data_IF_817878096204
#
_entry.id   IF_817878096204
#
_cell.length_a   1.000
_cell.length_b   1.000
_cell.length_c   1.000
_cell.angle_alpha   90.00
_cell.angle_beta   90.00
_cell.angle_gamma   90.00
#
_symmetry.space_group_name_H-M   'P 1'
#
loop_
_entity.id
_entity.type
_entity.pdbx_description
1 polymer ?
#
# COMPACT_ATOMS: atom_id res chain seq x y z
N UNK A 1 7.50 -16.96 -13.72
CA UNK A 1 7.48 -17.00 -12.50
C UNK A 1 8.73 -18.01 -12.22
N UNK A 2 9.95 -17.23 -11.81
CA UNK A 2 10.89 -17.40 -11.28
C UNK A 2 11.22 -17.68 -9.78
N UNK A 3 10.41 -18.83 -9.20
CA UNK A 3 10.85 -19.10 -7.45
C UNK A 3 12.06 -19.69 -7.70
N UNK A 4 12.71 -19.18 -6.73
CA UNK A 4 13.99 -19.53 -6.57
C UNK A 4 13.89 -20.91 -5.63
N UNK A 5 14.60 -22.32 -6.26
CA UNK A 5 14.55 -23.30 -5.34
C UNK A 5 15.58 -23.38 -4.90
N UNK A 6 15.63 -23.72 -3.31
CA UNK A 6 16.90 -23.60 -2.58
C UNK A 6 16.45 -25.54 -1.94
N UNK A 7 17.77 -26.34 -2.35
CA UNK A 7 17.56 -27.38 -1.76
C UNK A 7 18.24 -27.33 -0.72
N UNK A 8 17.23 -28.03 0.65
CA UNK A 8 18.10 -28.33 1.74
C UNK A 8 18.12 -29.80 2.02
N UNK A 9 20.04 -29.97 2.00
CA UNK A 9 20.24 -31.43 2.46
C UNK A 9 19.98 -32.18 3.49
N UNK A 10 19.26 -32.62 4.20
CA UNK A 10 19.48 -33.02 5.36
C UNK A 10 20.45 -34.32 5.34
N UNK A 11 20.81 -34.52 6.79
CA UNK A 11 21.53 -35.93 7.07
C UNK A 11 21.18 -37.05 6.38
N UNK A 12 22.27 -37.87 5.86
CA UNK A 12 21.70 -39.21 5.62
C UNK A 12 20.72 -40.04 6.26
N UNK A 13 19.41 -40.70 5.99
CA UNK A 13 18.60 -41.22 7.02
C UNK A 13 17.43 -40.82 6.66
N UNK A 14 17.04 -39.37 6.11
CA UNK A 14 15.91 -39.11 5.81
C UNK A 14 15.60 -38.69 4.35
N UNK A 15 14.37 -39.43 4.22
CA UNK A 15 14.30 -38.92 2.44
C UNK A 15 14.08 -37.53 2.25
N UNK A 16 14.32 -37.11 1.16
CA UNK A 16 14.45 -35.88 0.82
C UNK A 16 13.35 -35.62 0.33
N UNK A 17 13.26 -34.36 1.20
CA UNK A 17 11.71 -33.40 1.40
C UNK A 17 12.36 -32.14 0.77
N UNK A 18 11.17 -32.03 -0.70
CA UNK A 18 12.08 -30.54 -1.19
C UNK A 18 10.81 -29.94 -0.59
N UNK A 19 11.16 -28.59 0.12
CA UNK A 19 10.03 -27.56 0.34
C UNK A 19 10.44 -26.98 -0.97
N UNK A 20 9.23 -26.41 -1.26
CA UNK A 20 9.04 -24.97 -2.53
C UNK A 20 8.66 -23.99 -0.91
N UNK A 21 9.57 -22.89 -1.47
CA UNK A 21 9.39 -21.64 -0.65
C UNK A 21 8.99 -21.06 -1.60
N UNK A 22 7.96 -20.11 -1.34
CA UNK A 22 7.30 -19.00 -2.40
C UNK A 22 7.85 -18.07 -1.93
N UNK A 23 8.04 -17.28 -2.43
CA UNK A 23 8.86 -15.71 -2.17
C UNK A 23 7.74 -14.86 -1.35
N UNK A 24 7.07 -15.47 -0.97
CA UNK A 24 5.73 -14.86 -0.13
C UNK A 24 6.04 -15.31 1.06
N UNK A 25 6.57 -16.76 1.39
CA UNK A 25 7.26 -17.05 2.73
C UNK A 25 8.06 -16.51 3.31
N UNK A 26 8.94 -15.23 2.66
CA UNK A 26 9.75 -14.53 2.95
C UNK A 26 9.34 -13.03 3.26
N UNK A 27 8.10 -12.82 3.15
CA UNK A 27 7.74 -11.95 3.54
C UNK A 27 7.79 -11.35 4.87
N UNK A 28 7.65 -9.93 5.06
CA UNK A 28 7.36 -10.08 6.84
C UNK A 28 5.83 -10.00 7.25
N UNK A 29 5.37 -10.85 8.46
CA UNK A 29 3.80 -10.74 8.55
C UNK A 29 2.77 -9.85 8.02
N UNK A 30 1.83 -9.88 7.52
CA UNK A 30 0.81 -8.89 7.01
C UNK A 30 1.48 -8.27 5.48
N UNK A 31 2.48 -8.14 5.00
CA UNK A 31 3.29 -7.50 3.90
C UNK A 31 3.35 -8.58 2.51
N UNK A 32 3.39 -8.02 1.38
CA UNK A 32 3.51 -8.63 0.16
C UNK A 32 5.04 -8.10 -0.25
N UNK A 33 5.71 -9.05 -1.05
CA UNK A 33 6.48 -8.87 -1.55
C UNK A 33 6.17 -8.26 -2.92
N UNK A 34 6.60 -7.13 -3.95
CA UNK A 34 6.56 -6.35 -4.97
C UNK A 34 7.79 -6.78 -5.92
N UNK A 35 7.62 -7.68 -6.58
CA UNK A 35 9.27 -7.69 -7.06
C UNK A 35 9.54 -6.45 -7.85
N UNK A 36 10.98 -6.69 -7.99
CA UNK A 36 12.05 -5.81 -8.93
C UNK A 36 11.39 -6.04 -10.23
N UNK A 37 11.19 -4.95 -11.17
CA UNK A 37 11.16 -4.96 -12.72
C UNK A 37 10.67 -3.91 -13.08
N UNK A 38 10.80 -3.60 -14.72
CA UNK A 38 9.78 -2.38 -15.42
C UNK A 38 8.19 -2.75 -15.41
N UNK A 39 7.54 -1.86 -15.45
CA UNK A 39 6.07 -2.27 -15.67
C UNK A 39 5.39 -1.18 -16.18
N UNK A 40 4.49 -0.59 -16.77
CA UNK A 40 4.17 0.11 -18.13
C UNK A 40 2.75 1.15 -16.83
N UNK A 41 3.58 2.01 -16.62
CA UNK A 41 2.77 3.10 -15.88
C UNK A 41 1.81 4.37 -16.59
N UNK A 42 0.27 4.30 -16.12
CA UNK A 42 -0.11 5.11 -16.86
C UNK A 42 -1.77 4.97 -17.36
N UNK A 43 -2.20 5.82 -18.26
CA UNK A 43 -3.45 5.23 -18.73
C UNK A 43 -3.26 4.45 -19.80
N UNK A 44 -3.56 3.22 -20.08
CA UNK A 44 -3.29 2.41 -21.27
C UNK A 44 -5.00 2.60 -22.65
N UNK A 45 -5.46 3.31 -22.24
CA UNK A 45 -6.61 3.88 -22.92
C UNK A 45 -6.98 5.32 -22.88
N UNK A 46 -6.15 6.47 -23.59
CA UNK A 46 -6.00 7.67 -23.26
C UNK A 46 -7.62 8.19 -23.85
N UNK A 47 -7.71 8.91 -23.03
CA UNK A 47 -9.21 9.92 -23.61
C UNK A 47 -10.35 8.76 -23.19
N UNK A 48 -10.33 7.88 -22.18
CA UNK A 48 -11.43 6.68 -21.80
C UNK A 48 -11.54 7.08 -20.64
N UNK A 49 -10.43 6.77 -19.55
CA UNK A 49 -10.49 6.50 -18.13
C UNK A 49 -9.65 7.34 -17.31
N UNK A 50 -8.58 7.61 -17.67
CA UNK A 50 -7.39 8.93 -16.96
C UNK A 50 -8.18 10.17 -17.20
N UNK A 51 -7.13 10.45 -16.54
CA UNK A 51 -6.29 12.59 -16.84
C UNK A 51 -5.32 12.46 -17.59
N UNK A 52 -5.32 13.84 -18.07
CA UNK A 52 -3.66 14.29 -18.83
C UNK A 52 -2.73 14.55 -18.03
N UNK A 53 -2.25 13.97 -16.90
CA UNK A 53 -1.37 13.46 -16.17
C UNK A 53 -0.84 11.95 -15.92
N UNK A 54 -2.26 11.47 -16.06
CA UNK A 54 -1.49 9.74 -16.12
C UNK A 54 -0.69 9.30 -17.84
N UNK A 55 -0.64 10.29 -19.06
CA UNK A 55 -0.59 10.66 -19.98
C UNK A 55 1.25 10.79 -19.88
N UNK A 56 1.76 10.10 -20.97
CA UNK A 56 1.84 8.90 -21.68
C UNK A 56 2.01 7.60 -21.15
N UNK A 57 1.13 6.36 -21.29
CA UNK A 57 1.94 5.23 -21.14
C UNK A 57 2.82 5.43 -21.15
N UNK A 58 3.95 4.59 -20.19
CA UNK A 58 5.48 4.71 -20.18
C UNK A 58 6.39 3.80 -19.06
N UNK A 59 7.44 2.93 -19.67
CA UNK A 59 7.64 2.32 -18.69
C UNK A 59 8.76 2.46 -17.64
N UNK A 60 8.03 2.23 -16.06
CA UNK A 60 9.36 2.48 -15.60
C UNK A 60 9.72 1.53 -14.55
N UNK A 61 10.99 1.70 -13.94
CA UNK A 61 11.58 0.11 -13.16
C UNK A 61 11.47 0.73 -11.49
N UNK A 62 11.18 -0.01 -11.25
CA UNK A 62 10.96 -0.31 -9.98
C UNK A 62 11.43 -1.40 -9.06
N UNK A 63 12.65 -0.63 -7.89
CA UNK A 63 12.74 -2.09 -7.35
C UNK A 63 11.99 -2.68 -6.34
N UNK A 64 12.50 -4.19 -5.90
CA UNK A 64 11.64 -4.79 -5.11
C UNK A 64 11.36 -4.56 -3.63
N UNK A 65 9.92 -4.29 -3.62
CA UNK A 65 9.74 -3.57 -2.14
C UNK A 65 8.55 -4.54 -1.32
N UNK A 66 8.20 -4.06 0.60
CA UNK A 66 7.35 -5.12 0.64
C UNK A 66 6.41 -4.12 0.71
N UNK A 67 4.95 -4.36 0.93
CA UNK A 67 3.77 -3.33 0.76
C UNK A 67 3.00 -4.37 1.43
N UNK A 68 1.86 -3.68 2.60
CA UNK A 68 1.06 -3.78 3.93
C UNK A 68 0.23 -4.44 2.86
N UNK A 69 -0.59 -5.38 2.78
CA UNK A 69 -1.94 -6.18 2.13
C UNK A 69 -3.17 -6.01 2.32
N UNK A 70 -3.25 -4.75 3.47
CA UNK A 70 -4.22 -4.11 4.03
C UNK A 70 -3.43 -2.75 4.25
N UNK A 71 -4.75 -1.18 3.98
CA UNK A 71 -4.32 -0.33 4.97
C UNK A 71 -4.44 -0.64 6.16
N UNK A 72 -3.61 0.62 6.66
CA UNK A 72 -3.23 0.59 8.36
C UNK A 72 -4.68 0.90 9.27
N UNK A 73 -4.74 -0.65 9.91
CA UNK A 73 -6.10 -0.55 10.44
C UNK A 73 -5.84 0.70 11.77
N UNK A 74 -7.25 1.31 12.42
CA UNK A 74 -7.26 1.83 13.35
C UNK A 74 -6.60 1.40 14.63
N UNK A 75 -6.80 0.29 14.81
CA UNK A 75 -5.75 -0.58 16.15
C UNK A 75 -4.18 -0.64 15.87
N UNK A 76 -3.37 -0.55 14.84
CA UNK A 76 -2.14 -0.54 14.38
C UNK A 76 -1.81 0.91 14.16
N UNK A 77 -2.38 1.70 14.10
CA UNK A 77 -2.19 3.05 14.40
C UNK A 77 -2.36 3.79 15.64
N UNK A 78 -3.00 2.93 16.31
CA UNK A 78 -3.20 3.26 17.60
C UNK A 78 -2.16 3.07 18.86
N UNK A 79 -1.78 1.44 18.43
CA UNK A 79 -0.55 0.97 18.71
C UNK A 79 0.74 1.83 18.86
N UNK A 80 1.03 2.16 17.47
CA UNK A 80 2.44 3.03 17.59
C UNK A 80 2.30 4.18 17.86
N UNK A 81 1.24 4.94 17.61
CA UNK A 81 0.72 6.57 18.38
C UNK A 81 0.97 6.50 19.88
N UNK A 82 0.74 5.00 20.76
CA UNK A 82 0.57 5.00 21.90
C UNK A 82 2.00 4.81 22.36
N UNK A 83 2.77 3.91 21.51
CA UNK A 83 4.24 4.03 21.83
C UNK A 83 5.16 5.09 21.51
N UNK A 84 4.80 5.35 20.71
CA UNK A 84 5.17 6.89 19.73
C UNK A 84 5.53 8.13 20.93
N UNK A 85 4.07 8.35 21.28
CA UNK A 85 3.61 9.24 22.90
C UNK A 85 4.73 9.83 23.79
N UNK A 86 5.50 8.08 23.88
CA UNK A 86 6.50 8.05 25.13
C UNK A 86 7.73 8.18 24.22
N UNK A 87 7.88 8.35 22.68
CA UNK A 87 9.30 8.69 22.67
C UNK A 87 9.60 9.93 21.69
N UNK A 88 8.75 11.08 22.30
CA UNK A 88 8.99 12.45 22.15
C UNK A 88 7.95 12.18 20.47
N UNK A 89 7.40 11.70 20.13
CA UNK A 89 6.33 11.48 18.78
C UNK A 89 4.95 12.26 19.23
N UNK A 90 5.21 14.10 19.46
CA UNK A 90 4.30 14.49 19.96
C UNK A 90 3.50 15.00 18.90
N UNK A 91 1.80 14.75 18.52
CA UNK A 91 0.97 15.43 17.81
C UNK A 91 0.33 14.33 16.96
N UNK A 92 0.87 12.72 17.37
CA UNK A 92 0.08 12.22 16.13
C UNK A 92 -1.24 12.02 17.01
N UNK A 93 -2.28 12.43 15.90
CA UNK A 93 -3.64 12.21 16.45
C UNK A 93 -4.49 10.88 16.87
N UNK A 94 -5.24 10.28 17.11
CA UNK A 94 -6.57 9.09 17.57
C UNK A 94 -6.52 8.72 16.24
N UNK A 95 -7.07 9.66 15.11
CA UNK A 95 -7.15 9.20 14.06
C UNK A 95 -9.06 8.97 14.30
N UNK A 96 -9.69 9.02 12.87
CA UNK A 96 -10.95 8.73 13.07
C UNK A 96 -10.97 6.91 12.83
N UNK A 97 -12.17 6.27 12.80
CA UNK A 97 -12.49 4.70 12.69
C UNK A 97 -13.79 4.69 12.80
N UNK A 98 -13.87 3.47 11.68
CA UNK A 98 -15.59 2.80 12.14
C UNK A 98 -15.53 1.46 12.90
N UNK A 99 -14.53 1.25 13.31
CA UNK A 99 -14.05 -0.01 14.08
C UNK A 99 -12.40 -0.46 14.10
N UNK A 100 -12.62 -1.40 15.02
CA UNK A 100 -10.99 -1.46 15.59
C UNK A 100 -10.19 -2.10 14.42
N UNK A 101 -10.76 -2.80 13.09
CA UNK A 101 -9.88 -3.07 12.06
C UNK A 101 -10.48 -2.96 11.01
N UNK A 102 -11.22 -1.60 11.04
CA UNK A 102 -10.97 -0.43 9.81
C UNK A 102 -9.73 0.12 9.69
N UNK A 103 -9.74 0.87 8.27
CA UNK A 103 -8.62 1.64 7.96
C UNK A 103 -8.79 3.02 9.09
N UNK A 104 -7.41 3.43 9.43
CA UNK A 104 -7.57 4.93 9.78
C UNK A 104 -8.06 5.63 8.88
N UNK A 105 -8.37 7.21 9.63
CA UNK A 105 -8.97 8.05 8.34
C UNK A 105 -8.59 9.55 9.25
N UNK A 106 -9.03 10.46 8.66
CA UNK A 106 -8.90 12.02 9.64
C UNK A 106 -7.43 12.08 10.00
N UNK A 107 -6.43 11.60 9.45
CA UNK A 107 -5.00 11.71 9.63
C UNK A 107 -4.28 12.43 8.00
N UNK A 108 -3.35 13.38 8.32
CA UNK A 108 -2.76 14.22 7.54
C UNK A 108 -1.17 13.75 7.17
N UNK A 109 -0.88 14.08 6.17
CA UNK A 109 0.83 13.52 5.02
C UNK A 109 1.55 13.27 6.34
N UNK A 110 2.20 14.43 7.01
CA UNK A 110 2.80 14.64 8.05
C UNK A 110 2.77 13.99 9.36
N UNK A 111 1.19 13.37 9.81
CA UNK A 111 1.13 12.83 10.67
C UNK A 111 1.42 11.22 9.67
N UNK A 112 1.27 10.77 9.35
CA UNK A 112 1.51 9.43 8.53
C UNK A 112 2.80 9.59 8.26
N UNK A 113 3.84 10.10 8.12
CA UNK A 113 5.08 9.99 8.15
C UNK A 113 5.60 10.07 9.09
N UNK A 114 5.65 11.12 10.21
CA UNK A 114 5.57 10.55 11.86
C UNK A 114 5.57 9.36 12.47
N UNK A 115 4.26 8.84 12.11
CA UNK A 115 3.88 7.58 12.40
C UNK A 115 4.49 6.44 11.86
N UNK A 116 4.93 6.70 10.99
CA UNK A 116 6.00 5.69 9.46
C UNK A 116 7.21 5.85 10.28
N UNK A 117 7.74 6.51 10.99
CA UNK A 117 9.22 6.65 11.57
C UNK A 117 9.05 6.00 12.89
N UNK A 118 8.04 6.64 13.97
CA UNK A 118 7.72 5.47 14.96
C UNK A 118 7.25 4.32 14.72
N UNK A 119 6.70 3.66 14.12
CA UNK A 119 6.57 2.54 13.17
C UNK A 119 7.94 1.65 13.38
N UNK A 120 8.72 2.65 12.43
CA UNK A 120 10.06 2.06 12.16
C UNK A 120 11.08 1.83 13.38
N UNK A 121 10.97 2.92 14.69
CA UNK A 121 12.13 2.16 15.83
C UNK A 121 11.72 1.98 16.37
N UNK A 122 9.60 1.31 16.70
CA UNK A 122 9.20 0.22 17.45
C UNK A 122 9.85 -1.05 17.10
N UNK A 123 9.69 -1.29 15.87
CA UNK A 123 10.16 -2.78 15.11
C UNK A 123 11.70 -2.53 14.84
N UNK A 124 12.92 -1.73 15.19
CA UNK A 124 14.14 -2.05 15.41
C UNK A 124 14.68 -1.46 13.89
N UNK A 125 13.92 -0.85 12.79
CA UNK A 125 14.34 -0.42 11.73
C UNK A 125 14.43 1.33 11.86
N UNK A 126 15.91 1.35 10.74
CA UNK A 126 15.52 3.01 10.56
C UNK A 126 14.83 3.44 10.26
N UNK A 127 14.23 5.06 10.87
CA UNK A 127 13.31 6.02 10.31
C UNK A 127 13.87 6.50 8.53
N UNK A 128 13.36 6.56 7.81
CA UNK A 128 12.98 6.83 6.77
C UNK A 128 12.83 8.65 6.40
N UNK A 129 12.34 9.46 7.19
CA UNK A 129 12.12 10.32 7.13
C UNK A 129 12.81 11.40 8.15
N UNK A 130 13.68 12.70 7.56
CA UNK A 130 14.25 13.30 8.82
C UNK A 130 14.30 14.77 8.52
N UNK A 131 14.28 15.81 9.70
CA UNK A 131 13.99 16.90 9.54
C UNK A 131 15.27 17.85 10.29
N UNK A 132 15.84 19.07 9.66
CA UNK A 132 17.35 19.14 9.93
C UNK A 132 18.55 17.96 10.74
N UNK A 133 18.46 17.12 9.81
CA UNK A 133 19.30 15.69 9.52
C UNK A 133 19.22 14.80 11.58
N UNK A 134 17.70 15.36 11.77
CA UNK A 134 17.40 14.34 12.81
C UNK A 134 16.08 14.04 12.39
N UNK A 135 15.69 12.70 13.20
CA UNK A 135 14.66 12.14 12.67
C UNK A 135 13.56 12.54 13.22
N UNK A 136 12.29 12.79 12.10
CA UNK A 136 10.91 13.31 12.24
C UNK A 136 10.22 12.80 13.13
N UNK A 137 10.08 13.66 13.55
CA UNK A 137 9.33 13.27 15.15
C UNK A 137 7.79 13.99 15.36
N UNK A 138 8.31 15.33 15.10
CA UNK A 138 7.51 16.55 15.42
C UNK A 138 7.77 17.73 14.39
N UNK A 139 6.83 18.38 14.24
CA UNK A 139 6.44 19.56 12.93
C UNK A 139 5.80 19.06 11.75
N UNK A 140 5.99 19.95 10.84
CA UNK A 140 4.75 19.89 9.06
C UNK A 140 5.45 20.58 8.27
N UNK A 141 7.13 20.18 8.14
CA UNK A 141 7.45 20.84 7.13
C UNK A 141 7.74 19.86 6.66
N UNK A 142 8.17 19.70 5.12
CA UNK A 142 8.74 18.87 4.38
C UNK A 142 10.17 18.31 4.76
N UNK A 143 9.80 16.92 5.30
CA UNK A 143 11.35 16.43 5.39
C UNK A 143 12.19 15.83 4.46
N UNK A 144 13.04 15.29 4.87
CA UNK A 144 14.22 14.30 3.95
C UNK A 144 13.55 13.02 3.94
N UNK A 145 13.76 12.66 3.08
CA UNK A 145 13.50 11.37 2.66
C UNK A 145 14.91 10.39 2.31
N UNK A 146 15.47 9.47 2.96
CA UNK A 146 16.60 8.85 3.47
C UNK A 146 16.40 7.06 2.51
N UNK A 147 16.33 7.01 1.30
CA UNK A 147 16.50 6.10 0.40
C UNK A 147 17.04 4.77 0.92
N UNK A 148 17.95 5.10 2.06
CA UNK A 148 19.03 3.52 2.01
C UNK A 148 17.98 3.36 3.95
N UNK A 149 17.42 4.13 4.05
CA UNK A 149 16.91 3.50 5.37
C UNK A 149 16.07 2.29 5.25
N UNK A 150 15.95 1.28 6.03
CA UNK A 150 14.83 -0.19 6.13
C UNK A 150 13.58 0.05 6.66
N UNK A 151 13.39 1.39 7.02
CA UNK A 151 12.14 1.35 8.09
C UNK A 151 10.88 1.62 7.57
N UNK A 152 9.55 1.53 7.62
CA UNK A 152 8.41 2.23 7.33
C UNK A 152 8.18 3.01 6.81
N UNK A 153 7.70 3.66 5.39
CA UNK A 153 7.21 4.68 4.51
C UNK A 153 6.01 4.57 3.89
N UNK A 154 5.98 5.79 3.29
CA UNK A 154 4.65 5.78 2.26
C UNK A 154 5.11 5.13 0.50
N UNK A 155 4.63 4.57 0.18
CA UNK A 155 5.37 4.14 -1.12
C UNK A 155 5.37 5.62 -2.24
N UNK A 156 6.54 6.00 -3.06
CA UNK A 156 5.93 6.58 -4.05
C UNK A 156 4.82 6.40 -4.93
N UNK A 157 4.12 7.22 -6.01
CA UNK A 157 2.95 7.14 -6.79
C UNK A 157 3.42 5.74 -8.01
N UNK A 158 4.64 5.68 -8.16
CA UNK A 158 5.22 4.58 -9.26
C UNK A 158 5.38 2.98 -8.58
N UNK A 159 5.71 3.17 -7.04
CA UNK A 159 5.52 1.88 -6.47
C UNK A 159 4.24 1.35 -6.17
N UNK A 160 3.19 2.32 -5.71
CA UNK A 160 1.58 1.88 -5.23
C UNK A 160 1.27 1.42 -6.48
N UNK A 161 1.17 2.16 -7.74
CA UNK A 161 0.76 1.50 -8.60
C UNK A 161 1.09 0.48 -9.33
N UNK A 162 2.42 0.10 -9.21
CA UNK A 162 2.95 -1.25 -9.54
C UNK A 162 2.31 -2.44 -9.03
N UNK A 163 1.97 -1.85 -7.57
CA UNK A 163 1.49 -2.81 -6.46
C UNK A 163 -0.29 -3.47 -7.04
N UNK A 164 -0.71 -2.06 -7.33
CA UNK A 164 -2.21 -2.30 -7.32
C UNK A 164 -2.06 -2.93 -8.82
N UNK A 165 -1.47 -3.07 -9.94
CA UNK A 165 -1.67 -3.45 -11.41
C UNK A 165 -1.67 -5.01 -10.83
N UNK A 166 -0.68 -5.65 -9.88
CA UNK A 166 -0.74 -6.90 -9.42
C UNK A 166 0.47 -7.79 -10.39
N UNK A 167 0.88 -7.02 -11.33
CA UNK A 167 1.93 -7.71 -12.24
C UNK A 167 1.41 -7.75 -13.92
N UNK A 168 0.01 -7.14 -14.13
CA UNK A 168 -0.79 -7.06 -15.23
C UNK A 168 -0.62 -5.69 -15.97
N UNK A 169 -0.56 -6.09 -17.38
CA UNK A 169 -0.52 -4.71 -18.27
C UNK A 169 -1.51 -4.27 -19.20
N UNK A 170 -1.93 -3.38 -19.21
CA UNK A 170 -2.95 -3.08 -20.72
C UNK A 170 -4.12 -2.84 -19.62
N UNK A 171 -4.61 -3.18 -18.61
CA UNK A 171 -5.51 -3.46 -18.03
C UNK A 171 -6.01 -1.79 -17.12
N UNK A 172 -6.98 -1.53 -17.32
CA UNK A 172 -7.41 -0.32 -16.56
C UNK A 172 -7.83 -0.77 -15.09
N UNK A 173 -7.86 -1.68 -14.67
CA UNK A 173 -8.58 -2.29 -13.64
C UNK A 173 -7.63 -3.18 -13.39
N UNK A 174 -7.12 -3.24 -11.80
CA UNK A 174 -6.55 -5.37 -12.04
C UNK A 174 -7.13 -6.23 -12.24
N UNK A 175 -8.30 -6.24 -12.58
CA UNK A 175 -9.33 -7.63 -13.02
C UNK A 175 -9.73 -7.11 -14.43
N UNK A 176 -9.16 -6.09 -14.86
CA UNK A 176 -9.26 -6.12 -16.58
C UNK A 176 -10.08 -4.67 -16.72
N UNK A 177 -10.93 -4.31 -17.59
CA UNK A 177 -11.30 -3.24 -18.29
C UNK A 177 -12.24 -2.27 -17.61
N UNK A 178 -13.48 -3.09 -16.98
CA UNK A 178 -14.56 -3.03 -16.31
C UNK A 178 -14.79 -2.83 -14.81
N UNK A 179 -15.32 -2.31 -14.55
CA UNK A 179 -15.68 -2.43 -13.13
C UNK A 179 -17.44 -2.20 -12.35
N UNK A 180 -17.36 -2.97 -11.44
CA UNK A 180 -18.65 -2.53 -10.74
C UNK A 180 -18.20 -2.72 -9.50
N UNK A 181 -19.59 -2.64 -8.46
CA UNK A 181 -19.85 -2.99 -7.10
C UNK A 181 -19.10 -4.21 -6.81
N UNK A 182 -19.29 -4.95 -7.54
CA UNK A 182 -18.51 -6.54 -7.41
C UNK A 182 -17.01 -6.63 -7.02
N UNK A 183 -16.48 -5.44 -7.92
CA UNK A 183 -14.83 -5.46 -7.87
C UNK A 183 -14.30 -4.44 -6.65
N UNK A 184 -15.05 -3.37 -6.79
CA UNK A 184 -14.71 -1.97 -5.22
C UNK A 184 -15.90 -1.11 -4.79
N UNK A 185 -15.61 -0.87 -3.80
CA UNK A 185 -16.43 0.19 -3.42
C UNK A 185 -16.34 1.52 -3.74
N UNK A 186 -17.78 1.90 -4.65
CA UNK A 186 -16.81 3.45 -4.89
C UNK A 186 -18.17 3.56 -5.42
N UNK A 187 -18.28 5.32 -5.46
CA UNK A 187 -19.38 5.72 -6.12
C UNK A 187 -20.27 5.63 -7.38
N UNK A 188 -21.15 4.94 -8.07
CA UNK A 188 -21.17 4.61 -9.89
C UNK A 188 -22.46 5.81 -10.02
N UNK A 189 -21.77 6.88 -10.89
CA UNK A 189 -22.74 7.79 -11.87
C UNK A 189 -22.88 6.97 -12.95
N UNK A 190 -21.94 6.41 -13.64
CA UNK A 190 -22.57 5.68 -15.03
C UNK A 190 -22.68 6.20 -15.65
N UNK A 191 -21.66 7.56 -15.57
CA UNK A 191 -20.85 8.21 -17.16
C UNK A 191 -20.34 7.54 -17.86
N UNK A 192 -19.49 6.56 -17.33
CA UNK A 192 -18.24 5.98 -18.19
C UNK A 192 -19.05 4.55 -18.73
N UNK A 193 -18.22 4.26 -19.90
CA UNK A 193 -18.39 3.44 -20.88
C UNK A 193 -17.89 1.42 -19.56
N UNK A 194 -16.85 1.79 -18.99
CA UNK A 194 -16.46 1.13 -18.12
C UNK A 194 -16.76 1.06 -17.13
N UNK A 195 -18.18 1.86 -16.05
CA UNK A 195 -18.65 1.40 -15.21
C UNK A 195 -20.03 0.33 -15.36
N UNK A 196 -19.77 -0.76 -15.10
CA UNK A 196 -20.86 -1.92 -15.13
C UNK A 196 -22.07 -1.92 -14.11
N UNK A 197 -21.99 -0.81 -13.12
CA UNK A 197 -22.80 -1.46 -12.04
C UNK A 197 -24.06 -1.24 -12.40
N UNK A 198 -24.85 -2.06 -12.39
CA UNK A 198 -26.38 -2.06 -12.41
C UNK A 198 -27.28 -0.89 -11.77
N UNK A 199 -28.59 -0.49 -12.22
CA UNK A 199 -29.50 0.55 -11.56
C UNK A 199 -29.78 -0.60 -10.39
N UNK A 200 -30.64 0.40 -9.52
CA UNK A 200 -29.67 1.59 -8.97
C UNK A 200 -28.21 2.11 -8.76
N UNK A 201 -28.14 2.96 -9.50
CA UNK A 201 -26.27 3.77 -8.87
C UNK A 201 -26.08 4.50 -7.96
N UNK A 202 -25.16 4.24 -7.64
CA UNK A 202 -24.93 5.36 -6.41
C UNK A 202 -23.42 4.59 -5.83
N UNK A 203 -23.71 4.71 -4.31
CA UNK A 203 -22.69 4.28 -3.31
C UNK A 203 -23.16 2.66 -3.51
N UNK A 204 -22.47 1.70 -2.85
CA UNK A 204 -21.66 0.74 -2.89
C UNK A 204 -23.48 0.34 -2.03
N UNK A 205 -24.47 -0.77 -2.01
CA UNK A 205 -25.30 -1.06 -0.97
C UNK A 205 -25.15 -1.50 0.07
N UNK A 206 -23.81 -2.40 0.08
CA UNK A 206 -23.12 -2.68 1.25
C UNK A 206 -22.52 -2.14 1.81
N UNK A 207 -21.99 -0.94 2.15
CA UNK A 207 -21.40 0.32 2.39
C UNK A 207 -21.56 1.42 2.38
N UNK A 208 -22.83 1.69 2.16
CA UNK A 208 -23.40 3.28 1.67
C UNK A 208 -23.95 3.42 3.50
N UNK A 209 -23.08 4.20 4.18
CA UNK A 209 -23.43 4.97 5.43
C UNK A 209 -24.24 6.36 5.57
N UNK A 210 -24.23 6.26 3.93
CA UNK A 210 -24.85 8.21 3.95
C UNK A 210 -23.65 8.82 3.60
N UNK A 211 -22.60 8.82 3.58
CA UNK A 211 -21.57 9.27 3.55
C UNK A 211 -20.89 8.81 1.98
N UNK A 212 -19.88 9.83 1.62
CA UNK A 212 -18.72 9.24 0.71
C UNK A 212 -18.46 7.89 1.07
N UNK A 213 -17.97 7.31 -0.07
CA UNK A 213 -17.35 5.67 -0.13
C UNK A 213 -16.18 5.96 0.55
N UNK A 214 -16.03 5.74 2.11
CA UNK A 214 -14.78 5.61 2.22
C UNK A 214 -14.22 4.01 2.97
N UNK A 215 -13.31 3.47 2.46
CA UNK A 215 -12.85 2.16 2.49
C UNK A 215 -13.40 1.20 3.38
#
# INVERSE_FOLDING_TARGET
GTGLEMEYRFAPGSGSRYFRLSVDDLAPEGFALIPTGYFDMGDPSPGKVGGDEELPLHSVYVNGFYMGKHEVSWTLWDTVRRWGQTRGYAGLPNGGTKGAGHPVFEVDWYEIVKWCNAYSEMDGLTPCYYLNGDVMRQGADPPEYRRNANGYRLPSEAEWEKAARGGVSGYNFPWGNTISHANANFNSYGSFAYDLTPSPRGLHPDYDDGTNPHT
#
